data_IF_642304069826
#
_entry.id   IF_642304069826
#
_cell.length_a   1.000
_cell.length_b   1.000
_cell.length_c   1.000
_cell.angle_alpha   90.00
_cell.angle_beta   90.00
_cell.angle_gamma   90.00
#
_symmetry.space_group_name_H-M   'P 1'
#
loop_
_entity.id
_entity.type
_entity.pdbx_description
1 polymer ?
#
# COMPACT_ATOMS: atom_id res chain seq x y z
N UNK A 1 -28.43 -1.25 8.17
CA UNK A 1 -27.06 -2.02 8.03
C UNK A 1 -26.08 -1.93 6.89
N UNK A 2 -26.76 -1.99 5.69
CA UNK A 2 -25.63 -1.51 4.62
C UNK A 2 -24.98 -0.18 5.01
N UNK A 3 -25.98 1.17 4.98
CA UNK A 3 -25.66 2.47 4.97
C UNK A 3 -24.33 2.44 5.87
N UNK A 4 -24.28 2.01 6.95
CA UNK A 4 -23.05 1.48 8.12
C UNK A 4 -21.99 0.46 7.66
N UNK A 5 -22.57 -0.27 6.93
CA UNK A 5 -21.00 -1.23 6.60
C UNK A 5 -20.34 -0.11 5.39
N UNK A 6 -21.21 0.82 4.45
CA UNK A 6 -20.42 1.35 3.58
C UNK A 6 -19.88 2.52 4.21
N UNK A 7 -20.16 3.19 5.36
CA UNK A 7 -19.85 3.88 5.95
C UNK A 7 -18.39 3.46 6.48
N UNK A 8 -18.08 2.48 7.18
CA UNK A 8 -17.01 1.82 7.50
C UNK A 8 -16.51 1.33 6.61
N UNK A 9 -16.33 0.97 5.46
CA UNK A 9 -15.61 0.48 4.57
C UNK A 9 -14.86 2.14 3.94
N UNK A 10 -15.89 2.89 3.38
CA UNK A 10 -14.60 4.22 3.07
C UNK A 10 -14.26 4.59 4.12
N UNK A 11 -14.33 4.62 5.41
CA UNK A 11 -13.71 5.50 6.21
C UNK A 11 -12.49 4.84 6.71
N UNK A 12 -12.42 3.40 6.66
CA UNK A 12 -11.51 2.54 6.64
C UNK A 12 -10.13 2.83 5.12
N UNK A 13 -11.41 2.51 3.74
CA UNK A 13 -10.46 2.88 3.10
C UNK A 13 -9.79 4.41 2.84
N UNK A 14 -10.43 5.11 3.22
CA UNK A 14 -9.58 7.08 3.37
C UNK A 14 -8.59 6.68 4.54
N UNK A 15 -8.88 5.94 5.76
CA UNK A 15 -7.97 6.37 6.77
C UNK A 15 -7.03 5.07 7.00
N UNK A 16 -6.92 3.97 6.09
CA UNK A 16 -5.69 2.94 6.00
C UNK A 16 -5.21 3.03 4.61
N UNK A 17 -5.89 3.57 3.31
CA UNK A 17 -4.78 3.28 2.29
C UNK A 17 -4.40 4.85 2.21
N UNK A 18 -4.88 6.08 2.67
CA UNK A 18 -4.50 7.40 2.53
C UNK A 18 -3.01 7.51 2.97
N UNK A 19 -2.84 7.15 4.56
CA UNK A 19 -1.54 6.37 5.12
C UNK A 19 -0.26 5.96 4.35
N UNK A 20 -0.99 4.99 3.97
CA UNK A 20 -0.14 3.79 3.13
C UNK A 20 0.47 4.35 2.02
N UNK A 21 -0.52 4.91 1.40
CA UNK A 21 0.01 5.53 -0.47
C UNK A 21 1.06 6.19 0.28
N UNK A 22 0.88 7.37 1.06
CA UNK A 22 1.87 8.35 1.30
C UNK A 22 2.99 8.18 1.94
N UNK A 23 2.87 6.85 2.69
CA UNK A 23 4.51 5.87 3.44
C UNK A 23 5.06 5.83 2.24
N UNK A 24 4.78 4.83 1.37
CA UNK A 24 5.55 4.13 0.49
C UNK A 24 5.64 5.48 -0.84
N UNK A 25 5.50 6.52 -1.32
CA UNK A 25 5.23 7.29 -2.31
C UNK A 25 6.45 8.34 -1.59
N UNK A 26 6.38 8.91 -0.65
CA UNK A 26 7.30 9.73 0.41
C UNK A 26 8.44 9.45 0.67
N UNK A 27 8.79 7.71 1.13
CA UNK A 27 9.83 7.11 1.51
C UNK A 27 10.81 7.81 0.75
N UNK A 28 10.83 7.89 -0.85
CA UNK A 28 11.92 8.00 -1.50
C UNK A 28 13.08 9.15 -1.07
N UNK A 29 11.90 10.46 -0.55
CA UNK A 29 12.69 11.60 -0.40
C UNK A 29 13.63 10.81 0.93
N UNK A 30 12.93 10.55 2.32
CA UNK A 30 14.39 10.45 3.45
C UNK A 30 15.18 9.48 2.62
N UNK A 31 14.93 8.86 1.50
CA UNK A 31 16.54 8.12 1.01
C UNK A 31 17.37 8.90 0.01
N UNK A 32 16.84 9.76 -0.64
CA UNK A 32 17.99 10.90 -1.14
C UNK A 32 18.45 11.82 0.21
N UNK A 33 17.94 11.84 1.33
CA UNK A 33 18.30 12.82 2.32
C UNK A 33 19.51 12.28 3.55
N UNK A 34 19.15 10.59 2.85
CA UNK A 34 20.22 9.55 3.88
C UNK A 34 19.36 9.92 5.45
N UNK A 35 18.21 9.97 5.51
CA UNK A 35 17.47 9.99 6.63
C UNK A 35 16.99 8.96 7.33
N UNK A 36 17.94 8.30 8.05
CA UNK A 36 17.51 6.90 8.64
C UNK A 36 16.36 6.49 9.48
N UNK A 37 16.02 7.91 10.53
CA UNK A 37 14.44 8.01 11.07
C UNK A 37 13.37 8.28 10.06
N UNK A 38 13.47 9.21 9.00
CA UNK A 38 12.75 9.44 8.43
C UNK A 38 11.94 7.93 7.30
N UNK A 39 13.13 7.17 7.02
CA UNK A 39 12.92 6.02 6.23
C UNK A 39 12.37 4.82 7.33
N UNK A 40 13.01 4.77 8.46
CA UNK A 40 12.37 3.77 9.59
C UNK A 40 10.83 3.90 9.97
N UNK A 41 10.40 5.30 9.54
CA UNK A 41 9.14 5.46 10.46
C UNK A 41 8.21 5.32 8.49
N UNK A 42 9.11 5.69 7.85
CA UNK A 42 7.60 5.20 6.55
C UNK A 42 8.30 3.64 6.60
N UNK A 43 8.89 3.06 6.73
CA UNK A 43 8.94 1.27 6.97
C UNK A 43 7.79 0.68 7.84
N UNK A 44 7.63 1.36 9.03
CA UNK A 44 6.66 1.19 10.09
C UNK A 44 5.35 1.22 9.67
N UNK A 45 4.83 2.57 8.91
CA UNK A 45 4.03 3.39 8.52
C UNK A 45 3.29 2.25 7.46
N UNK A 46 3.95 2.05 6.37
CA UNK A 46 3.85 1.04 4.86
C UNK A 46 3.15 0.00 5.60
N UNK A 47 4.16 -0.62 6.79
CA UNK A 47 3.81 -1.79 7.61
C UNK A 47 2.34 -2.04 7.89
N UNK A 48 2.03 -0.98 8.75
CA UNK A 48 0.90 -0.76 9.80
C UNK A 48 0.01 -0.23 8.94
N UNK A 49 0.03 0.10 8.27
CA UNK A 49 -1.03 0.92 7.01
C UNK A 49 -1.72 -0.55 6.33
N UNK A 50 -0.67 -1.27 5.72
CA UNK A 50 -0.99 -2.49 4.68
C UNK A 50 -1.58 -3.57 5.71
N UNK A 51 -1.56 -3.81 6.86
CA UNK A 51 -2.29 -4.47 7.78
C UNK A 51 -4.00 -4.12 8.26
N UNK A 52 -3.89 -2.33 8.48
CA UNK A 52 -5.06 -2.07 8.57
C UNK A 52 -5.82 -2.38 7.46
N UNK A 53 -5.30 -2.34 6.14
CA UNK A 53 -6.31 -2.14 4.72
C UNK A 53 -6.67 -3.39 4.91
N UNK A 54 -6.88 -4.33 5.54
CA UNK A 54 -7.16 -5.67 5.41
C UNK A 54 -8.70 -5.50 5.92
N UNK A 55 -8.96 -4.26 7.07
CA UNK A 55 -10.21 -4.05 7.39
C UNK A 55 -10.95 -3.69 6.23
N UNK A 56 -10.26 -2.85 5.49
CA UNK A 56 -11.67 -2.43 3.84
C UNK A 56 -11.77 -3.68 3.54
N UNK A 57 -11.04 -4.86 3.18
CA UNK A 57 -11.59 -6.12 2.60
C UNK A 57 -12.69 -6.69 3.14
N UNK A 58 -12.37 -6.25 4.83
CA UNK A 58 -13.44 -7.23 5.83
C UNK A 58 -14.70 -6.24 5.10
N UNK A 59 -14.75 -5.54 5.59
CA UNK A 59 -16.18 -4.03 5.51
C UNK A 59 -16.20 -4.68 3.82
N UNK A 60 -15.76 -4.70 2.92
CA UNK A 60 -16.05 -5.21 1.71
C UNK A 60 -16.66 -6.23 0.88
N UNK A 61 -16.34 -7.13 1.73
CA UNK A 61 -17.02 -8.58 1.56
C UNK A 61 -17.87 -8.50 2.70
N UNK A 62 -17.83 -7.91 3.60
CA UNK A 62 -19.60 -7.82 4.26
C UNK A 62 -20.56 -6.94 3.63
N UNK A 63 -20.21 -5.81 2.79
CA UNK A 63 -20.83 -5.27 2.11
C UNK A 63 -21.72 -6.20 1.15
N UNK A 64 -21.20 -6.95 0.42
CA UNK A 64 -21.14 -7.63 -0.70
C UNK A 64 -22.11 -9.11 0.05
N UNK A 65 -22.11 -9.59 0.87
CA UNK A 65 -23.04 -9.99 1.96
C UNK A 65 -24.21 -10.14 2.00
N UNK A 66 -24.78 -8.20 1.93
CA UNK A 66 -25.81 -7.58 2.16
C UNK A 66 -26.66 -8.38 0.79
N UNK A 67 -27.91 -8.60 1.04
CA UNK A 67 -28.96 -8.61 0.26
C UNK A 67 -29.60 -7.27 -0.09
N UNK A 68 -30.23 -6.56 -1.21
CA UNK A 68 -31.13 -5.42 -1.10
C UNK A 68 -32.20 -5.90 -2.14
N UNK A 69 -33.38 -6.13 -1.74
CA UNK A 69 -34.39 -6.27 -2.03
C UNK A 69 -34.41 -7.57 -3.14
N UNK A 70 -33.64 -8.75 -2.66
CA UNK A 70 -33.39 -10.11 -2.69
C UNK A 70 -32.75 -10.03 -4.05
N UNK A 71 -31.90 -9.36 -4.18
CA UNK A 71 -30.74 -9.73 -5.07
C UNK A 71 -29.31 -9.28 -4.17
N UNK A 72 -28.15 -9.70 -4.58
CA UNK A 72 -26.89 -9.08 -3.77
C UNK A 72 -26.22 -8.57 -4.66
N UNK A 73 -25.94 -7.92 -3.49
CA UNK A 73 -25.01 -6.69 -3.94
C UNK A 73 -23.70 -6.62 -4.55
N UNK A 74 -23.10 -7.53 -4.87
CA UNK A 74 -21.98 -7.75 -5.45
C UNK A 74 -21.65 -9.74 -5.36
N UNK A 75 -21.60 -10.03 -6.90
CA UNK A 75 -21.18 -11.96 -6.65
C UNK A 75 -19.58 -12.17 -7.10
N UNK A 76 -19.33 -13.09 -6.66
CA UNK A 76 -17.78 -13.21 -7.13
C UNK A 76 -17.72 -13.28 -8.69
N UNK A 77 -18.85 -13.76 -9.31
CA UNK A 77 -18.67 -13.19 -10.62
C UNK A 77 -18.27 -11.91 -11.18
N UNK A 78 -18.75 -11.10 -10.47
CA UNK A 78 -18.21 -9.67 -11.04
C UNK A 78 -16.98 -9.52 -11.40
N UNK A 79 -16.47 -9.02 -12.22
CA UNK A 79 -15.07 -8.94 -12.98
C UNK A 79 -14.23 -7.74 -12.13
N UNK A 80 -15.06 -6.49 -11.36
CA UNK A 80 -14.85 -5.44 -10.43
C UNK A 80 -14.31 -6.15 -9.11
N UNK A 81 -15.04 -6.92 -8.67
CA UNK A 81 -14.81 -7.00 -7.43
C UNK A 81 -13.61 -8.24 -7.04
N UNK A 82 -13.19 -9.66 -7.88
CA UNK A 82 -12.31 -10.25 -8.08
C UNK A 82 -10.85 -9.72 -8.21
N UNK A 83 -10.90 -8.77 -9.33
CA UNK A 83 -9.75 -8.09 -9.66
C UNK A 83 -9.29 -6.95 -8.58
N UNK A 84 -10.55 -5.89 -8.22
CA UNK A 84 -9.74 -5.37 -6.87
C UNK A 84 -9.21 -6.19 -6.12
N UNK A 85 -9.58 -7.58 -5.31
CA UNK A 85 -9.20 -8.57 -4.20
C UNK A 85 -7.49 -9.15 -4.80
N UNK A 86 -7.56 -9.11 -6.06
CA UNK A 86 -6.23 -9.81 -6.45
C UNK A 86 -5.28 -7.99 -6.39
N UNK A 87 -5.91 -6.96 -7.08
CA UNK A 87 -5.07 -6.18 -7.03
C UNK A 87 -4.79 -5.87 -5.67
N UNK A 88 -5.01 -5.46 -4.81
CA UNK A 88 -5.01 -5.54 -3.45
C UNK A 88 -4.09 -6.33 -2.63
N UNK A 89 -3.95 -8.03 -2.96
CA UNK A 89 -2.97 -8.92 -2.71
C UNK A 89 -1.80 -8.50 -3.08
N UNK A 90 -1.96 -8.01 -4.33
CA UNK A 90 -0.22 -7.52 -5.16
C UNK A 90 0.08 -6.53 -4.54
N UNK A 91 -0.85 -5.33 -4.41
CA UNK A 91 -0.06 -3.95 -3.73
C UNK A 91 0.10 -4.61 -2.11
N UNK A 92 -0.30 -5.10 -1.09
CA UNK A 92 0.31 -6.11 0.13
C UNK A 92 1.58 -6.89 0.03
N UNK A 93 1.78 -7.48 -1.42
CA UNK A 93 2.59 -8.37 -0.88
C UNK A 93 3.83 -7.64 -1.57
N UNK A 94 3.47 -6.50 -2.29
CA UNK A 94 4.65 -5.57 -3.10
C UNK A 94 5.18 -4.90 -1.72
N UNK A 95 4.37 -4.50 -1.22
CA UNK A 95 4.90 -3.23 0.02
C UNK A 95 5.30 -4.22 1.57
N UNK A 96 4.93 -5.78 2.01
CA UNK A 96 5.78 -6.74 2.48
C UNK A 96 6.65 -6.87 2.25
N UNK A 97 7.22 -7.32 0.86
CA UNK A 97 8.65 -8.23 0.30
C UNK A 97 9.22 -7.21 -0.44
N UNK A 98 8.66 -6.07 -0.96
CA UNK A 98 9.72 -5.33 -1.65
C UNK A 98 9.98 -3.63 -0.93
N UNK A 99 8.64 -3.23 -0.74
CA UNK A 99 9.27 -1.81 -0.28
C UNK A 99 9.67 -1.95 1.36
N UNK A 100 8.97 -2.59 2.59
CA UNK A 100 9.67 -2.59 3.68
C UNK A 100 10.60 -3.33 3.71
N UNK A 101 11.22 -4.31 3.17
CA UNK A 101 12.45 -5.02 3.58
C UNK A 101 13.87 -3.89 2.88
N UNK A 102 13.39 -3.30 1.45
CA UNK A 102 14.30 -2.55 1.39
C UNK A 102 14.13 -0.89 1.96
N UNK A 103 13.40 -0.76 2.48
CA UNK A 103 13.52 0.66 3.39
C UNK A 103 14.44 0.13 4.82
N UNK A 104 13.95 -0.65 5.85
CA UNK A 104 14.69 -1.35 6.35
C UNK A 104 16.09 -1.50 6.66
N UNK A 105 16.43 -2.36 5.31
CA UNK A 105 18.30 -2.51 5.03
C UNK A 105 18.75 -0.93 4.34
N UNK A 106 18.19 -0.19 3.76
CA UNK A 106 18.68 1.41 3.21
C UNK A 106 18.88 2.19 4.93
N UNK A 107 17.78 2.30 5.74
CA UNK A 107 18.23 2.38 6.91
C UNK A 107 19.16 2.29 7.88
N UNK A 108 19.29 0.53 7.70
CA UNK A 108 19.94 0.25 8.46
C UNK A 108 22.31 0.64 7.67
N UNK A 109 21.76 0.39 6.29
CA UNK A 109 23.06 0.76 5.56
C UNK A 109 23.55 2.09 6.17
N UNK A 110 22.55 3.29 6.13
CA UNK A 110 22.77 4.46 6.53
C UNK A 110 23.21 4.81 7.54
N UNK A 111 22.47 4.04 8.99
CA UNK A 111 23.31 3.91 9.89
C UNK A 111 24.69 3.80 10.29
N UNK A 112 25.02 2.25 9.65
CA UNK A 112 25.82 1.95 9.09
C UNK A 112 27.55 2.63 9.39
N UNK A 113 26.83 3.36 7.79
CA UNK A 113 27.86 3.87 6.65
C UNK A 113 27.96 5.22 7.47
N UNK A 114 27.64 5.67 8.53
CA UNK A 114 27.54 6.85 9.38
C UNK A 114 29.16 6.33 9.60
N UNK A 115 29.44 5.54 10.34
CA UNK A 115 30.80 5.50 10.40
C UNK A 115 31.45 4.54 9.85
N UNK A 116 31.59 4.32 8.51
CA UNK A 116 32.79 4.25 7.74
C UNK A 116 32.61 4.78 6.27
N UNK A 117 32.82 6.34 6.22
CA UNK A 117 32.90 7.33 4.94
C UNK A 117 34.13 6.60 4.24
N UNK A 118 34.25 5.60 3.39
CA UNK A 118 34.95 5.60 2.44
C UNK A 118 34.00 4.38 1.60
N UNK A 119 33.70 4.67 0.27
CA UNK A 119 33.57 4.12 -1.00
C UNK A 119 32.70 4.28 -1.86
N UNK A 120 32.85 4.72 -3.05
CA UNK A 120 31.56 5.10 -4.33
C UNK A 120 30.28 3.44 -4.07
N UNK A 121 30.45 2.54 -3.69
CA UNK A 121 29.69 1.48 -3.66
C UNK A 121 28.45 1.46 -2.64
N UNK A 122 28.86 2.16 -1.62
CA UNK A 122 27.79 2.56 -0.47
C UNK A 122 26.72 3.21 -1.25
N UNK A 123 27.24 4.27 -1.81
CA UNK A 123 26.29 5.71 -2.91
C UNK A 123 25.48 4.93 -4.02
N UNK A 124 26.45 3.83 -4.70
CA UNK A 124 25.23 3.08 -5.59
C UNK A 124 24.42 2.31 -5.19
N UNK A 125 24.57 1.23 -3.64
CA UNK A 125 23.94 0.49 -3.34
C UNK A 125 22.26 1.20 -2.61
N UNK A 126 22.69 2.50 -2.28
CA UNK A 126 21.83 3.66 -1.63
C UNK A 126 21.14 3.92 -2.75
N UNK A 127 21.27 4.13 -4.22
CA UNK A 127 20.85 4.66 -5.62
C UNK A 127 19.77 3.59 -6.23
N UNK A 128 20.40 2.26 -5.79
CA UNK A 128 19.63 1.49 -6.24
C UNK A 128 18.35 1.07 -5.61
N UNK A 129 18.45 1.08 -4.46
CA UNK A 129 17.23 1.02 -3.39
C UNK A 129 16.07 2.51 -3.42
N UNK A 130 16.53 3.30 -3.82
CA UNK A 130 16.36 4.61 -4.04
C UNK A 130 15.08 4.31 -5.24
N UNK A 131 15.84 3.60 -6.23
CA UNK A 131 14.93 4.04 -7.78
C UNK A 131 13.98 2.44 -7.27
N UNK A 132 14.45 1.64 -6.67
CA UNK A 132 13.15 0.23 -6.24
C UNK A 132 12.00 0.52 -5.56
N UNK A 133 12.60 1.63 -4.13
CA UNK A 133 11.16 1.78 -3.80
C UNK A 133 10.33 3.20 -4.53
N UNK A 134 11.13 3.97 -4.75
CA UNK A 134 10.32 5.29 -5.71
C UNK A 134 9.37 4.29 -6.77
N UNK A 135 10.15 2.92 -7.48
CA UNK A 135 9.29 2.59 -8.64
C UNK A 135 8.33 1.75 -8.02
N UNK A 136 8.35 1.11 -6.82
CA UNK A 136 7.25 0.15 -6.21
C UNK A 136 6.61 1.12 -5.33
N UNK A 137 6.60 2.16 -4.72
CA UNK A 137 5.59 2.92 -4.31
C UNK A 137 4.58 3.85 -5.43
N UNK A 138 5.21 3.83 -6.68
CA UNK A 138 4.20 4.53 -7.49
C UNK A 138 3.62 3.29 -8.40
N UNK A 139 3.78 2.40 -8.33
CA UNK A 139 3.39 0.94 -8.62
C UNK A 139 2.21 0.92 -7.50
N UNK A 140 2.48 0.78 -6.28
CA UNK A 140 1.39 0.63 -5.16
C UNK A 140 0.13 1.46 -4.97
N UNK A 141 0.53 3.14 -5.76
CA UNK A 141 -0.24 4.43 -5.83
C UNK A 141 -1.42 4.00 -6.87
N UNK A 142 -0.97 3.31 -8.12
CA UNK A 142 -1.68 2.72 -9.18
C UNK A 142 -2.30 2.31 -8.73
N UNK A 143 -1.81 1.03 -8.43
CA UNK A 143 -2.86 -0.25 -8.02
C UNK A 143 -4.07 0.22 -7.42
N UNK A 144 -3.98 0.96 -5.95
CA UNK A 144 -4.89 1.75 -5.51
C UNK A 144 -5.74 2.54 -6.29
N UNK A 145 -5.33 3.24 -7.17
CA UNK A 145 -6.38 4.11 -7.52
C UNK A 145 -7.05 3.45 -8.93
N UNK A 146 -6.36 2.43 -9.31
CA UNK A 146 -7.34 1.23 -10.33
C UNK A 146 -8.25 0.77 -9.17
N UNK A 147 -7.94 0.24 -8.21
CA UNK A 147 -9.09 -0.06 -7.45
C UNK A 147 -10.30 0.56 -6.88
N UNK A 148 -9.88 2.37 -6.82
CA UNK A 148 -11.03 3.02 -6.67
C UNK A 148 -11.82 2.86 -8.20
N UNK A 149 -11.38 3.27 -8.89
CA UNK A 149 -11.85 3.24 -10.21
C UNK A 149 -13.05 1.94 -10.45
N UNK A 150 -12.10 1.00 -10.38
CA UNK A 150 -13.23 -0.42 -10.46
C UNK A 150 -14.02 -0.55 -9.36
N UNK A 151 -13.98 -0.08 -8.16
CA UNK A 151 -15.37 0.03 -7.04
C UNK A 151 -16.32 1.13 -7.65
N UNK A 152 -15.92 1.95 -8.24
CA UNK A 152 -16.54 3.64 -8.56
C UNK A 152 -17.38 2.65 -9.67
N UNK A 153 -16.61 2.77 -10.77
CA UNK A 153 -17.55 2.72 -12.44
C UNK A 153 -17.67 1.16 -12.30
N UNK A 154 -17.51 -0.17 -12.00
CA UNK A 154 -18.24 -1.48 -11.75
C UNK A 154 -18.72 -1.95 -12.96
N UNK A 155 -17.77 -1.90 -13.12
CA UNK A 155 -18.09 -2.53 -15.14
C UNK A 155 -18.85 -3.67 -15.48
N UNK A 156 -19.85 -4.03 -15.77
CA UNK A 156 -20.39 -5.00 -15.67
C UNK A 156 -21.61 -5.26 -14.75
N UNK A 157 -21.71 -4.50 -13.82
CA UNK A 157 -23.22 -4.10 -12.99
C UNK A 157 -24.35 -3.63 -13.37
#
# INVERSE_FOLDING_TARGET
MLKLLLLLHLLTAIFAIGPLVHAVTTASRGLRQADALAIGSSARMAKIYSMASVLVVIFGLGLMSQKRRGKELGSFGDTWIWLSLLLWVIAVVVTFVVVVPALERAADTIRSGAEDAAGGDLQTAVKSQTALVAASGGVVGIIFAVIVVLMVYRPGS
#
